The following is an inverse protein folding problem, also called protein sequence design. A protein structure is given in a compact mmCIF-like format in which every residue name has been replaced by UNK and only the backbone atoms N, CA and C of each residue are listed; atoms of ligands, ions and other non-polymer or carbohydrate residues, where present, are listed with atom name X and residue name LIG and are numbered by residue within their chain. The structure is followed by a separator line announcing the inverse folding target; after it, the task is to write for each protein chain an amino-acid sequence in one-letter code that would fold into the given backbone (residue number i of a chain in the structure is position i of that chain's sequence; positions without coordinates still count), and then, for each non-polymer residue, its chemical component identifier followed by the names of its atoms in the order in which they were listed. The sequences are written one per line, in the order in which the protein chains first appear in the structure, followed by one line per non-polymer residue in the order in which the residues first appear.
data_IF_976071330535
#
_entry.id   IF_976071330535
#
_cell.length_a   1.000
_cell.length_b   1.000
_cell.length_c   1.000
_cell.angle_alpha   90.00
_cell.angle_beta   90.00
_cell.angle_gamma   90.00
#
_symmetry.space_group_name_H-M   'P 1'
#
loop_
_entity.id
_entity.type
_entity.pdbx_description
1 polymer ?
#
# COMPACT_ATOMS: atom_id res chain seq x y z
N UNK A 1 1.09 0.70 -3.62
CA UNK A 1 1.44 0.48 -1.85
C UNK A 1 -0.24 1.18 -1.63
N UNK A 2 -0.77 0.33 -0.68
CA UNK A 2 -1.88 1.11 -0.07
C UNK A 2 -2.38 2.42 0.25
N UNK A 3 -1.23 3.06 0.22
CA UNK A 3 -1.34 4.51 0.57
C UNK A 3 -1.96 5.63 -0.83
N UNK A 4 -2.20 4.98 -1.96
CA UNK A 4 -2.75 5.40 -3.06
C UNK A 4 -4.18 5.45 -3.18
N UNK A 5 -4.93 4.76 -1.99
CA UNK A 5 -6.07 4.67 -1.89
C UNK A 5 -7.04 5.59 -0.82
N UNK A 6 -6.15 6.14 -0.17
CA UNK A 6 -6.73 7.00 0.59
C UNK A 6 -5.56 8.38 1.01
N UNK A 7 -6.00 9.62 1.79
CA UNK A 7 -5.02 10.66 2.01
C UNK A 7 -4.68 9.97 3.13
N UNK A 8 -3.45 10.55 2.87
CA UNK A 8 -1.84 10.15 3.73
C UNK A 8 -1.34 11.70 4.29
N UNK A 9 -1.99 12.15 5.38
CA UNK A 9 -1.13 13.29 6.20
C UNK A 9 0.23 12.89 6.49
N UNK A 10 0.88 14.01 6.80
CA UNK A 10 2.19 13.66 7.01
C UNK A 10 3.34 12.70 5.73
N UNK A 11 2.71 12.44 4.69
CA UNK A 11 3.26 11.62 3.44
C UNK A 11 2.56 12.09 2.38
N UNK A 12 1.92 13.36 2.34
CA UNK A 12 0.97 13.61 1.04
C UNK A 12 2.26 13.93 -0.27
N UNK A 13 2.82 13.54 -0.10
CA UNK A 13 4.27 13.67 -1.84
C UNK A 13 3.93 12.02 -2.07
N UNK A 14 4.18 11.46 -0.82
CA UNK A 14 4.43 9.76 -1.16
C UNK A 14 3.07 9.35 -1.60
N UNK A 15 1.91 9.35 -0.78
CA UNK A 15 0.28 8.73 -1.40
C UNK A 15 0.21 9.01 -2.45
N UNK A 16 0.04 10.96 -2.94
CA UNK A 16 -0.10 11.18 -4.27
C UNK A 16 0.72 10.47 -5.46
N UNK A 17 2.16 10.20 -5.31
CA UNK A 17 2.75 9.34 -6.09
C UNK A 17 2.30 7.81 -6.29
N UNK A 18 1.61 7.66 -4.92
CA UNK A 18 0.80 6.10 -5.03
C UNK A 18 -0.14 5.81 -5.71
N UNK A 19 -1.06 7.00 -5.79
CA UNK A 19 -1.97 7.39 -6.14
C UNK A 19 -1.74 7.20 -7.93
N UNK A 20 -0.96 7.91 -8.05
CA UNK A 20 -0.46 8.10 -9.68
C UNK A 20 0.10 6.85 -10.12
N UNK A 21 0.85 6.34 -9.52
CA UNK A 21 1.55 4.96 -9.37
C UNK A 21 0.33 3.67 -10.10
N UNK A 22 -1.02 3.84 -9.09
CA UNK A 22 -1.89 3.00 -9.51
C UNK A 22 -3.02 3.37 -10.87
N UNK A 23 -3.11 4.78 -11.07
CA UNK A 23 -3.89 5.13 -12.41
C UNK A 23 -3.17 5.09 -13.50
N UNK A 24 -2.00 5.15 -13.80
CA UNK A 24 -1.00 4.87 -14.85
C UNK A 24 -0.91 3.28 -15.08
N UNK A 25 -0.97 2.66 -14.10
CA UNK A 25 -0.78 1.22 -14.15
C UNK A 25 -2.16 0.51 -14.68
N UNK A 26 -3.15 1.06 -13.98
CA UNK A 26 -4.52 0.46 -14.30
C UNK A 26 -4.39 0.89 -16.02
N UNK A 27 -4.36 2.53 -16.61
CA UNK A 27 -4.85 3.03 -17.52
C UNK A 27 -3.92 2.08 -18.90
N UNK A 28 -2.49 2.06 -18.38
CA UNK A 28 -1.67 1.41 -19.28
C UNK A 28 -2.17 -0.28 -19.59
N UNK A 29 -2.38 -1.21 -18.68
CA UNK A 29 -3.09 -2.28 -18.29
C UNK A 29 -4.16 -2.79 -19.32
N UNK A 30 -4.83 -0.97 -19.69
CA UNK A 30 -6.01 -1.36 -20.40
C UNK A 30 -5.82 -1.20 -22.15
N UNK A 31 -4.34 -0.15 -21.92
CA UNK A 31 -4.04 0.47 -23.63
C UNK A 31 -3.12 -1.21 -24.02
N UNK A 32 -2.73 -1.79 -23.49
CA UNK A 32 -1.96 -2.77 -24.14
C UNK A 32 -2.89 -3.77 -23.92
N UNK A 33 -4.19 -4.43 -24.15
CA UNK A 33 -4.55 -5.39 -23.43
C UNK A 33 -4.65 -6.41 -24.95
N UNK A 34 -4.47 -6.01 -26.33
CA UNK A 34 -4.19 -5.98 -27.02
C UNK A 34 -3.27 -6.86 -27.72
N UNK A 35 -1.78 -7.06 -26.89
CA UNK A 35 -0.49 -6.41 -27.41
C UNK A 35 0.04 -7.88 -26.55
N UNK A 36 -0.46 -8.69 -25.62
CA UNK A 36 0.00 -9.78 -25.09
C UNK A 36 1.48 -9.30 -23.80
N UNK A 37 1.40 -7.95 -23.59
CA UNK A 37 1.66 -7.29 -22.64
C UNK A 37 1.09 -7.44 -21.14
N UNK A 38 1.51 -8.18 -20.26
CA UNK A 38 0.66 -7.66 -19.02
C UNK A 38 0.96 -6.63 -17.93
N UNK A 39 0.09 -5.91 -17.48
CA UNK A 39 0.79 -4.68 -15.97
C UNK A 39 -0.18 -5.51 -15.08
N UNK A 40 0.57 -5.21 -13.51
CA UNK A 40 -0.22 -5.59 -12.47
C UNK A 40 0.34 -4.19 -11.56
N UNK A 41 -0.38 -3.78 -11.12
CA UNK A 41 -0.11 -2.58 -9.73
C UNK A 41 -0.53 -3.17 -8.31
N UNK A 42 0.59 -3.12 -8.17
CA UNK A 42 0.73 -3.88 -6.71
C UNK A 42 0.84 -2.73 -5.55
N UNK A 43 -0.42 -3.78 -4.57
CA UNK A 43 -0.52 -2.53 -3.08
C UNK A 43 0.23 -3.33 -2.04
N UNK A 44 1.52 -2.99 -1.94
CA UNK A 44 1.68 -3.39 -0.40
C UNK A 44 1.46 -2.73 0.59
N UNK A 45 0.81 -3.12 2.00
CA UNK A 45 0.80 -2.74 3.36
C UNK A 45 2.48 -2.12 3.84
N UNK A 46 2.12 -2.40 5.39
CA UNK A 46 3.73 -1.96 5.47
C UNK A 46 4.38 -3.57 5.85
N UNK A 47 4.86 -3.43 4.90
CA UNK A 47 6.08 -4.90 4.38
C UNK A 47 7.37 -4.55 5.58
N UNK A 48 7.89 -5.85 6.27
CA UNK A 48 9.30 -5.83 7.22
C UNK A 48 10.38 -5.51 6.32
N UNK A 49 10.88 -4.41 6.38
CA UNK A 49 12.03 -3.63 5.32
C UNK A 49 12.62 -2.80 5.90
N UNK A 50 13.59 -2.08 5.44
CA UNK A 50 14.58 -1.27 6.03
C UNK A 50 13.50 0.66 5.28
N UNK A 51 12.49 0.15 4.82
CA UNK A 51 11.86 1.12 4.11
C UNK A 51 11.56 2.45 5.36
N UNK A 52 10.94 2.21 6.65
CA UNK A 52 10.63 2.53 7.36
C UNK A 52 11.45 2.87 8.37
N UNK A 53 12.61 2.93 8.14
CA UNK A 53 13.99 3.04 9.12
C UNK A 53 14.68 4.41 7.95
N UNK A 54 14.70 4.59 6.81
CA UNK A 54 15.14 5.14 5.69
C UNK A 54 13.95 6.63 5.52
N UNK A 55 13.11 6.24 5.82
CA UNK A 55 11.93 7.16 5.92
C UNK A 55 11.82 7.91 7.55
N UNK A 56 13.09 7.44 7.96
CA UNK A 56 12.63 8.55 9.89
C UNK A 56 11.20 8.34 10.15
N UNK A 57 11.04 7.35 10.03
CA UNK A 57 9.70 6.59 10.53
C UNK A 57 9.68 5.69 11.96
N UNK A 58 10.42 5.07 12.45
CA UNK A 58 10.83 4.50 13.76
C UNK A 58 9.97 4.65 14.55
N UNK A 59 9.77 6.79 14.83
CA UNK A 59 8.90 7.26 15.69
C UNK A 59 7.24 6.83 15.76
N UNK A 60 6.95 6.53 14.50
CA UNK A 60 5.64 6.46 14.67
C UNK A 60 4.84 5.02 14.16
N UNK A 61 3.27 4.76 14.72
CA UNK A 61 3.16 3.78 14.46
C UNK A 61 2.84 2.68 13.20
N UNK A 62 2.93 3.65 12.14
CA UNK A 62 3.01 3.57 10.77
C UNK A 62 4.59 2.73 10.85
N UNK A 63 4.95 3.30 11.17
CA UNK A 63 6.46 2.53 11.19
C UNK A 63 6.78 1.81 12.14
N UNK A 64 5.62 1.09 12.69
CA UNK A 64 6.16 0.10 13.85
C UNK A 64 5.28 -0.84 13.72
N UNK A 65 4.04 -0.46 13.83
CA UNK A 65 2.80 -1.92 14.25
C UNK A 65 2.66 -2.09 12.62
N UNK A 66 2.52 -3.60 12.09
CA UNK A 66 1.70 -4.41 11.39
C UNK A 66 3.02 -4.63 10.16
N UNK A 67 4.34 -4.29 10.56
CA UNK A 67 5.24 -4.55 9.64
C UNK A 67 5.55 -6.47 9.83
N UNK A 68 5.97 -6.57 10.80
CA UNK A 68 6.24 -8.19 11.28
C UNK A 68 4.66 -9.21 10.40
N UNK A 69 3.61 -8.87 10.22
CA UNK A 69 2.23 -9.80 9.50
C UNK A 69 2.66 -9.35 7.97
N UNK A 70 3.64 -8.59 7.49
CA UNK A 70 4.06 -9.02 6.20
C UNK A 70 5.65 -9.02 5.76
N UNK A 71 5.79 -10.35 5.72
CA UNK A 71 7.25 -10.96 5.32
C UNK A 71 7.46 -10.51 3.31
N UNK A 72 8.68 -9.63 3.40
CA UNK A 72 8.91 -9.20 1.98
C UNK A 72 9.00 -10.38 1.06
N UNK A 73 9.12 -11.24 1.42
CA UNK A 73 9.62 -12.35 0.30
C UNK A 73 8.05 -12.99 0.27
N UNK A 74 7.16 -13.26 1.09
CA UNK A 74 5.57 -13.59 1.14
C UNK A 74 5.08 -12.61 -0.40
N UNK A 75 5.44 -11.01 0.15
CA UNK A 75 4.98 -10.09 -0.38
C UNK A 75 5.52 -10.00 -2.05
N UNK A 76 6.69 -10.21 -2.40
CA UNK A 76 6.89 -10.54 -3.27
C UNK A 76 6.46 -11.89 -4.17
N UNK A 77 6.15 -13.02 -3.83
CA UNK A 77 6.04 -14.22 -4.18
C UNK A 77 4.53 -13.77 -5.01
N UNK A 78 3.86 -13.08 -4.30
CA UNK A 78 2.52 -12.81 -4.25
C UNK A 78 2.21 -11.97 -5.29
N UNK A 79 3.42 -10.96 -5.54
CA UNK A 79 3.25 -10.07 -6.76
C UNK A 79 3.66 -10.40 -8.01
N UNK A 80 4.61 -11.91 -7.94
CA UNK A 80 5.08 -12.28 -8.66
C UNK A 80 3.95 -13.46 -9.45
N UNK A 81 3.33 -13.58 -8.82
CA UNK A 81 1.76 -14.88 -8.84
C UNK A 81 1.31 -14.37 -9.74
N UNK A 82 0.19 -13.09 -9.24
CA UNK A 82 -0.52 -12.29 -9.62
C UNK A 82 -0.10 -11.94 -11.14
N UNK A 83 0.88 -11.35 -11.27
CA UNK A 83 1.64 -10.79 -12.57
C UNK A 83 1.51 -12.24 -13.77
N UNK A 84 2.18 -13.41 -13.25
CA UNK A 84 1.80 -14.14 -14.14
C UNK A 84 0.43 -15.09 -13.99
N UNK A 85 -0.53 -14.40 -13.41
CA UNK A 85 -1.92 -14.79 -13.65
C UNK A 85 -2.43 -13.60 -14.23
N UNK A 86 -1.96 -12.94 -14.72
CA UNK A 86 -2.45 -11.83 -15.50
C UNK A 86 -3.39 -10.70 -15.00
N UNK A 87 -3.11 -10.61 -13.62
CA UNK A 87 -3.95 -9.97 -12.40
C UNK A 87 -3.22 -8.41 -12.85
N UNK A 88 -4.48 -7.36 -12.59
CA UNK A 88 -4.68 -6.36 -13.12
C UNK A 88 -3.97 -5.44 -11.76
N UNK A 89 -4.22 -6.10 -10.66
CA UNK A 89 -4.02 -5.17 -9.37
C UNK A 89 -4.17 -5.70 -8.31
N UNK A 90 -3.60 -6.29 -7.27
CA UNK A 90 -2.73 -6.92 -6.01
C UNK A 90 -2.87 -6.16 -4.78
N UNK A 91 -3.70 -6.68 -3.86
CA UNK A 91 -3.40 -5.99 -2.55
C UNK A 91 -2.64 -7.03 -2.03
N UNK A 92 -1.13 -7.16 -1.73
CA UNK A 92 -0.35 -8.15 -1.53
C UNK A 92 -0.28 -7.51 0.22
N UNK A 93 -1.09 -8.65 0.61
CA UNK A 93 -1.17 -8.53 2.57
C UNK A 93 -1.63 -9.80 2.97
N UNK A 94 -1.45 -10.07 4.29
CA UNK A 94 -2.53 -10.95 5.15
C UNK A 94 -4.11 -10.85 4.60
N UNK A 95 -4.56 -12.16 4.95
CA UNK A 95 -6.13 -11.46 4.78
C UNK A 95 -6.57 -11.00 5.66
N UNK A 96 -6.61 -10.31 6.73
CA UNK A 96 -7.08 -9.51 7.85
C UNK A 96 -6.63 -8.05 8.16
N UNK A 97 -5.10 -7.97 6.82
CA UNK A 97 -5.11 -5.92 6.53
C UNK A 97 -5.97 -6.27 5.21
N UNK A 98 -6.26 -7.64 4.60
CA UNK A 98 -6.96 -6.99 3.30
C UNK A 98 -8.65 -6.95 3.82
N UNK A 99 -9.16 -7.83 4.48
CA UNK A 99 -10.59 -6.80 5.01
C UNK A 99 -10.18 -5.70 5.81
N UNK A 100 -9.52 -5.29 6.45
CA UNK A 100 -9.42 -4.02 6.50
C UNK A 100 -9.46 -2.84 5.94
N UNK A 101 -8.75 -3.16 4.64
CA UNK A 101 -8.86 -2.04 3.47
C UNK A 101 -9.85 -2.53 2.73
N UNK A 102 -10.49 -3.40 2.39
CA UNK A 102 -11.91 -3.70 1.80
C UNK A 102 -13.12 -3.28 2.63
N UNK A 103 -12.80 -2.86 3.67
CA UNK A 103 -13.64 -2.00 4.72
C UNK A 103 -13.76 -0.84 5.50
N UNK A 104 -12.11 -0.64 5.11
CA UNK A 104 -11.64 1.11 4.37
C UNK A 104 -12.46 1.76 3.45
N UNK A 105 -12.32 1.21 2.53
CA UNK A 105 -12.94 1.46 0.89
C UNK A 105 -14.49 2.71 1.09
N UNK A 106 -14.99 1.92 2.25
CA UNK A 106 -16.56 2.42 2.13
C UNK A 106 -16.56 3.88 3.38
N UNK A 107 -15.23 4.29 4.29
CA UNK A 107 -15.34 5.04 5.34
C UNK A 107 -14.77 6.12 4.13
N UNK A 108 -15.73 7.50 4.99
CA UNK A 108 -15.23 8.48 4.31
C UNK A 108 -13.67 9.03 4.57
N UNK A 109 -13.18 9.72 3.09
CA UNK A 109 -11.96 10.18 3.02
C UNK A 109 -11.61 11.57 4.47
N UNK A 110 -12.86 12.04 5.10
CA UNK A 110 -12.15 12.47 6.21
C UNK A 110 -11.38 11.81 7.44
N UNK A 111 -12.33 10.67 7.52
CA UNK A 111 -12.16 9.72 8.71
C UNK A 111 -10.88 8.89 8.14
N UNK A 112 -10.81 8.23 7.43
CA UNK A 112 -9.25 7.81 7.08
C UNK A 112 -8.40 8.90 6.91
N UNK A 113 -7.75 10.29 6.41
CA UNK A 113 -7.20 11.15 6.69
C UNK A 113 -6.49 10.79 8.17
N UNK A 114 -7.94 11.27 9.22
CA UNK A 114 -7.69 11.69 10.56
C UNK A 114 -6.72 10.07 11.06
N UNK A 115 -7.41 9.36 10.93
CA UNK A 115 -6.60 7.75 11.19
C UNK A 115 -5.13 7.43 10.61
N UNK A 116 -5.18 7.94 9.76
CA UNK A 116 -3.89 8.07 8.92
C UNK A 116 -2.89 9.12 9.92
N UNK A 117 -3.05 10.09 9.74
CA UNK A 117 -2.33 11.10 10.61
C UNK A 117 -1.99 10.34 11.69
N UNK A 118 -3.06 9.79 12.54
CA UNK A 118 -2.65 9.78 14.26
C UNK A 118 -1.45 8.61 14.20
N UNK A 119 -1.54 7.95 13.35
CA UNK A 119 -0.01 6.79 12.84
C UNK A 119 1.30 6.93 12.34
N UNK A 120 0.72 8.26 11.76
CA UNK A 120 1.52 8.74 10.81
C UNK A 120 2.53 9.87 11.61
N UNK A 121 2.11 10.11 12.33
CA UNK A 121 2.68 11.64 13.24
C UNK A 121 3.92 10.97 14.05
N UNK A 122 5.11 11.64 14.27
CA UNK A 122 6.31 11.66 14.99
C UNK A 122 5.68 11.45 16.82
N UNK A 123 6.62 10.34 16.99
CA UNK A 123 6.23 10.46 17.99
C UNK A 123 4.86 9.80 18.44
N UNK A 124 4.51 9.10 17.70
CA UNK A 124 3.49 8.26 17.89
C UNK A 124 3.84 6.51 18.38
N UNK A 125 4.75 6.17 18.32
CA UNK A 125 5.37 4.58 18.39
C UNK A 125 5.09 4.31 20.19
N UNK A 126 4.46 3.11 19.96
CA UNK A 126 4.64 2.72 21.85
C UNK A 126 6.02 2.51 22.20
N UNK A 127 5.58 2.84 23.41
CA UNK A 127 7.51 2.87 24.39
C UNK A 127 7.85 1.49 24.36
#
# INVERSE_FOLDING_TARGET
SIAGTMPTPQQAVYGATKAFDLEFAQSLSYELRDTGVTVTALKPGATDTEFFHRAEMDDTKVGTSGKESNDPAEVAQQAYDALMRGEKELFAESLTTKMAGVTGRFMPDSVKASMHEKMSKHGTADE
#
